data_IF_503279003286
#
_entry.id   IF_503279003286
#
_cell.length_a   1.000
_cell.length_b   1.000
_cell.length_c   1.000
_cell.angle_alpha   90.00
_cell.angle_beta   90.00
_cell.angle_gamma   90.00
#
_symmetry.space_group_name_H-M   'P 1'
#
loop_
_entity.id
_entity.type
_entity.pdbx_description
1 polymer ?
#
# COMPACT_ATOMS: atom_id res chain seq x y z
N UNK A 1 -23.87 16.94 6.03
CA UNK A 1 -23.84 15.29 6.11
C UNK A 1 -23.32 14.48 4.95
N UNK A 2 -22.47 13.43 5.15
CA UNK A 2 -21.76 12.91 4.14
C UNK A 2 -20.66 13.51 3.40
N UNK A 3 -19.66 14.02 4.58
CA UNK A 3 -18.28 14.20 4.05
C UNK A 3 -17.13 13.19 4.19
N UNK A 4 -17.63 12.32 4.80
CA UNK A 4 -15.92 11.23 4.95
C UNK A 4 -16.20 9.98 3.70
N UNK A 5 -17.38 10.19 2.75
CA UNK A 5 -17.11 9.41 1.60
C UNK A 5 -17.31 9.88 0.47
N UNK A 6 -16.83 11.71 0.07
CA UNK A 6 -16.96 12.44 -1.05
C UNK A 6 -16.22 11.88 -1.65
N UNK A 7 -14.93 11.85 -1.43
CA UNK A 7 -13.64 11.48 -2.38
C UNK A 7 -13.26 10.26 -3.18
N UNK A 8 -14.38 9.03 -2.57
CA UNK A 8 -14.77 7.75 -3.25
C UNK A 8 -15.96 7.98 -4.18
N UNK A 9 -16.81 8.90 -3.79
CA UNK A 9 -18.21 9.27 -4.73
C UNK A 9 -17.55 9.90 -5.62
N UNK A 10 -16.84 11.18 -5.63
CA UNK A 10 -16.49 12.17 -6.69
C UNK A 10 -15.42 11.34 -7.42
N UNK A 11 -13.96 10.65 -7.23
CA UNK A 11 -13.69 9.47 -7.89
C UNK A 11 -14.19 8.61 -8.93
N UNK A 12 -15.42 7.88 -8.25
CA UNK A 12 -15.91 6.62 -8.82
C UNK A 12 -16.50 7.48 -10.13
N UNK A 13 -17.30 8.95 -10.16
CA UNK A 13 -17.62 9.74 -11.11
C UNK A 13 -16.74 10.14 -12.02
N UNK A 14 -15.67 10.40 -11.74
CA UNK A 14 -14.97 11.09 -12.48
C UNK A 14 -14.11 10.21 -13.24
N UNK A 15 -13.67 9.13 -12.81
CA UNK A 15 -12.99 8.36 -13.63
C UNK A 15 -14.17 7.04 -14.59
N UNK A 16 -15.55 7.22 -13.78
CA UNK A 16 -16.55 6.66 -14.47
C UNK A 16 -17.11 7.02 -15.96
N UNK A 17 -17.13 8.73 -15.63
CA UNK A 17 -17.06 9.59 -16.88
C UNK A 17 -15.89 9.54 -17.94
N UNK A 18 -14.97 9.26 -17.73
CA UNK A 18 -13.53 9.43 -18.53
C UNK A 18 -13.46 7.81 -19.39
N UNK A 19 -13.75 6.55 -18.07
CA UNK A 19 -13.60 5.35 -19.49
C UNK A 19 -15.17 4.84 -20.03
N UNK A 20 -15.96 5.84 -19.40
CA UNK A 20 -17.18 5.32 -20.39
C UNK A 20 -16.92 5.89 -21.74
N UNK A 21 -15.88 7.20 -22.23
CA UNK A 21 -15.73 7.59 -23.37
C UNK A 21 -14.66 6.75 -24.01
N UNK A 22 -13.86 5.83 -23.65
CA UNK A 22 -12.62 5.02 -23.67
C UNK A 22 -13.21 3.85 -24.42
N UNK A 23 -12.50 3.57 -25.55
CA UNK A 23 -13.13 2.33 -26.15
C UNK A 23 -12.25 1.05 -25.64
N UNK A 24 -13.14 -0.10 -25.56
CA UNK A 24 -12.92 -0.94 -24.58
C UNK A 24 -13.01 -0.74 -23.32
N UNK A 25 -12.98 -0.26 -22.49
CA UNK A 25 -13.52 0.29 -21.47
C UNK A 25 -15.17 0.92 -20.93
N UNK A 26 -15.90 0.75 -21.57
CA UNK A 26 -17.31 1.25 -21.76
C UNK A 26 -18.15 0.92 -20.26
N UNK A 27 -17.87 -0.56 -20.71
CA UNK A 27 -18.19 -1.67 -19.41
C UNK A 27 -17.52 -0.83 -17.76
N UNK A 28 -16.51 -0.83 -17.75
CA UNK A 28 -16.01 -0.61 -16.47
C UNK A 28 -16.21 0.89 -16.03
N UNK A 29 -16.59 1.99 -16.96
CA UNK A 29 -16.66 3.22 -17.21
C UNK A 29 -18.73 3.03 -16.63
N UNK A 30 -19.11 2.22 -17.18
CA UNK A 30 -20.43 2.13 -16.29
C UNK A 30 -20.84 2.03 -14.87
N UNK A 31 -20.18 0.88 -15.01
CA UNK A 31 -19.79 0.03 -13.83
C UNK A 31 -19.52 1.40 -12.62
N UNK A 32 -18.50 1.93 -12.23
CA UNK A 32 -18.34 3.12 -12.04
C UNK A 32 -19.24 4.02 -11.56
N UNK A 33 -19.87 4.73 -12.67
CA UNK A 33 -21.21 5.85 -12.42
C UNK A 33 -21.96 5.13 -11.41
N UNK A 34 -22.36 3.69 -12.03
CA UNK A 34 -23.43 2.62 -11.14
C UNK A 34 -23.05 2.93 -10.11
N UNK A 35 -21.93 2.51 -9.10
CA UNK A 35 -21.25 2.67 -7.82
C UNK A 35 -21.74 3.64 -6.99
N UNK A 36 -21.08 4.94 -8.17
CA UNK A 36 -21.52 6.00 -7.40
C UNK A 36 -23.10 6.46 -7.39
N UNK A 37 -24.18 5.51 -7.86
CA UNK A 37 -25.36 6.44 -8.06
C UNK A 37 -25.65 5.00 -6.51
N UNK A 38 -24.67 4.64 -5.97
CA UNK A 38 -25.77 3.35 -5.41
C UNK A 38 -26.26 2.30 -5.81
N UNK A 39 -25.87 1.90 -6.93
CA UNK A 39 -26.64 0.82 -8.31
C UNK A 39 -26.32 -0.55 -7.86
N UNK A 40 -25.93 -1.17 -6.44
CA UNK A 40 -25.28 -2.28 -5.91
C UNK A 40 -25.21 -3.21 -7.18
N UNK A 41 -26.69 -3.80 -7.06
CA UNK A 41 -26.96 -5.12 -8.31
C UNK A 41 -26.61 -4.61 -9.04
N UNK A 42 -26.75 -3.15 -10.38
CA UNK A 42 -26.75 -3.14 -11.30
C UNK A 42 -24.97 -2.96 -11.80
N UNK A 43 -24.56 -2.54 -10.83
CA UNK A 43 -22.60 -2.40 -10.88
C UNK A 43 -22.48 -3.55 -11.15
N UNK A 44 -22.56 -4.56 -9.99
CA UNK A 44 -21.98 -6.13 -10.07
C UNK A 44 -22.26 -7.22 -11.72
N UNK A 45 -23.52 -6.77 -11.66
CA UNK A 45 -23.81 -7.29 -13.32
C UNK A 45 -22.76 -6.58 -14.47
N UNK A 46 -22.60 -5.30 -14.31
CA UNK A 46 -21.96 -4.57 -15.59
C UNK A 46 -20.53 -4.90 -14.92
N UNK A 47 -19.52 -4.93 -13.66
CA UNK A 47 -18.86 -5.39 -13.99
C UNK A 47 -18.49 -6.48 -13.94
N UNK A 48 -19.33 -7.81 -13.82
CA UNK A 48 -19.20 -9.43 -14.19
C UNK A 48 -19.30 -9.38 -15.94
N UNK A 49 -20.02 -8.39 -16.39
CA UNK A 49 -19.88 -8.22 -17.82
C UNK A 49 -18.71 -7.88 -18.24
N UNK A 50 -17.98 -7.01 -18.38
CA UNK A 50 -17.13 -6.31 -18.52
C UNK A 50 -15.47 -7.25 -18.29
N UNK A 51 -15.71 -8.53 -16.94
CA UNK A 51 -14.93 -9.17 -17.01
C UNK A 51 -14.70 -10.32 -17.63
N UNK A 52 -15.62 -10.29 -18.04
CA UNK A 52 -16.28 -11.64 -19.42
C UNK A 52 -15.55 -11.32 -20.58
N UNK A 53 -16.19 -9.94 -20.90
CA UNK A 53 -15.17 -9.64 -21.87
C UNK A 53 -13.93 -9.31 -22.35
N UNK A 54 -13.14 -8.80 -20.89
CA UNK A 54 -12.02 -9.08 -21.14
C UNK A 54 -11.57 -10.31 -21.48
N UNK A 55 -12.06 -11.55 -20.67
CA UNK A 55 -10.90 -12.83 -20.85
C UNK A 55 -11.52 -13.16 -22.89
N UNK A 56 -12.11 -12.80 -23.05
CA UNK A 56 -12.61 -13.01 -24.36
C UNK A 56 -11.22 -12.42 -25.74
N UNK A 57 -10.78 -11.26 -24.92
CA UNK A 57 -9.57 -10.55 -25.96
C UNK A 57 -8.25 -10.60 -25.87
N UNK A 58 -7.29 -11.12 -27.21
CA UNK A 58 -5.95 -11.08 -27.58
C UNK A 58 -5.20 -10.89 -25.95
N UNK A 59 -4.27 -11.90 -25.67
CA UNK A 59 -3.70 -11.58 -24.53
C UNK A 59 -2.98 -10.49 -24.24
N UNK A 60 -2.54 -9.70 -25.24
CA UNK A 60 -2.04 -7.92 -25.02
C UNK A 60 -3.02 -7.13 -24.92
N UNK A 61 -4.00 -7.33 -24.96
CA UNK A 61 -5.58 -6.68 -24.74
C UNK A 61 -5.36 -7.10 -23.04
N UNK A 62 -5.61 -8.02 -22.88
CA UNK A 62 -5.41 -8.58 -20.73
C UNK A 62 -4.49 -7.69 -20.00
N UNK A 63 -3.27 -7.84 -20.90
CA UNK A 63 -2.43 -7.61 -20.21
C UNK A 63 -2.51 -5.80 -20.36
N UNK A 64 -2.92 -5.55 -21.22
CA UNK A 64 -2.76 -3.91 -21.05
C UNK A 64 -3.73 -3.11 -20.28
N UNK A 65 -5.09 -4.32 -20.32
CA UNK A 65 -6.03 -3.70 -19.06
C UNK A 65 -5.65 -4.46 -17.78
N UNK A 66 -4.80 -5.17 -18.09
CA UNK A 66 -4.58 -5.69 -16.26
C UNK A 66 -3.52 -4.24 -15.59
N UNK A 67 -2.40 -3.62 -16.10
CA UNK A 67 -1.68 -2.79 -16.30
C UNK A 67 -2.43 -1.82 -15.42
N UNK A 68 -3.25 -1.02 -16.97
CA UNK A 68 -3.74 0.13 -16.96
C UNK A 68 -4.43 0.27 -15.73
N UNK A 69 -5.77 -0.83 -15.02
CA UNK A 69 -6.14 -0.69 -13.96
C UNK A 69 -5.71 -0.69 -12.59
N UNK A 70 -4.86 -1.20 -12.88
CA UNK A 70 -3.62 -1.83 -11.32
C UNK A 70 -3.50 -0.60 -11.04
N UNK A 71 -2.64 0.49 -12.31
CA UNK A 71 -1.88 1.64 -12.10
C UNK A 71 -3.16 2.91 -11.99
N UNK A 72 -4.33 2.67 -12.00
CA UNK A 72 -5.23 3.24 -11.89
C UNK A 72 -6.08 3.43 -10.47
N UNK A 73 -6.06 2.14 -10.15
CA UNK A 73 -6.55 1.50 -8.24
C UNK A 73 -5.16 2.36 -7.46
N UNK A 74 -3.66 2.01 -8.02
CA UNK A 74 -2.98 2.30 -7.11
C UNK A 74 -2.76 4.23 -6.89
N UNK A 75 -3.07 4.95 -8.21
CA UNK A 75 -3.16 6.01 -7.67
C UNK A 75 -4.23 7.07 -7.09
N UNK A 76 -5.37 6.22 -7.63
CA UNK A 76 -7.01 6.58 -7.10
C UNK A 76 -7.18 5.43 -5.44
N UNK A 77 -6.30 5.43 -4.31
CA UNK A 77 -6.63 4.86 -3.35
C UNK A 77 -7.79 5.18 -2.31
N UNK A 78 -8.07 6.81 -2.12
CA UNK A 78 -9.21 7.11 -2.00
C UNK A 78 -10.20 7.02 -2.40
N UNK A 79 -10.37 6.05 -3.51
CA UNK A 79 -11.46 5.68 -4.52
C UNK A 79 -11.70 4.06 -4.11
N UNK A 80 -11.64 4.03 -3.03
CA UNK A 80 -11.64 2.36 -2.68
C UNK A 80 -12.42 1.48 -3.20
N UNK A 81 -13.68 1.96 -3.63
CA UNK A 81 -14.47 1.17 -4.35
C UNK A 81 -14.29 0.91 -5.61
N UNK A 82 -13.62 1.18 -6.36
CA UNK A 82 -12.90 1.28 -7.50
C UNK A 82 -13.16 -0.09 -8.33
N UNK A 83 -11.76 -1.22 -7.20
CA UNK A 83 -11.68 -2.31 -7.99
C UNK A 83 -12.34 -3.29 -7.13
N UNK A 84 -13.29 -3.84 -8.11
CA UNK A 84 -14.71 -4.60 -7.33
C UNK A 84 -13.99 -6.06 -7.01
N UNK A 85 -13.79 -6.81 -6.79
CA UNK A 85 -13.55 -8.30 -6.09
C UNK A 85 -13.35 -9.29 -7.45
N UNK A 86 -14.55 -9.09 -8.33
CA UNK A 86 -14.34 -9.89 -9.65
C UNK A 86 -13.37 -9.40 -10.87
N UNK A 87 -13.21 -8.03 -10.75
CA UNK A 87 -11.64 -7.25 -11.27
C UNK A 87 -10.84 -7.85 -10.62
N UNK A 88 -10.41 -7.87 -9.51
CA UNK A 88 -8.89 -7.93 -8.51
C UNK A 88 -8.61 -9.43 -9.17
N UNK A 89 -9.67 -10.28 -9.09
CA UNK A 89 -9.64 -11.93 -9.36
C UNK A 89 -9.01 -12.16 -10.94
N UNK A 90 -9.78 -11.39 -11.46
CA UNK A 90 -8.97 -10.89 -13.09
C UNK A 90 -7.96 -10.56 -13.16
N UNK A 91 -7.55 -9.29 -13.05
CA UNK A 91 -6.08 -8.74 -12.64
C UNK A 91 -5.15 -9.34 -11.89
N UNK A 92 -5.36 -9.77 -10.55
CA UNK A 92 -4.12 -10.90 -10.32
C UNK A 92 -4.18 -12.60 -11.20
N UNK A 93 -5.27 -13.04 -11.64
CA UNK A 93 -5.14 -13.96 -12.78
C UNK A 93 -3.93 -14.18 -14.00
N UNK A 94 -4.41 -12.38 -14.84
CA UNK A 94 -3.42 -11.95 -15.96
C UNK A 94 -2.53 -11.52 -14.90
N UNK A 95 -2.00 -10.96 -14.32
CA UNK A 95 -0.16 -10.81 -14.00
C UNK A 95 0.20 -11.50 -13.64
N UNK A 96 -0.46 -12.71 -13.06
CA UNK A 96 0.07 -13.98 -12.24
C UNK A 96 0.55 -14.71 -13.54
N UNK A 97 -0.50 -14.91 -14.72
CA UNK A 97 0.13 -15.16 -16.01
C UNK A 97 1.04 -15.30 -16.84
N UNK A 98 1.27 -13.53 -16.47
CA UNK A 98 1.92 -12.82 -17.30
C UNK A 98 3.50 -12.85 -16.41
N UNK A 99 3.86 -13.39 -15.26
CA UNK A 99 5.20 -13.43 -14.53
C UNK A 99 5.79 -14.94 -15.04
N UNK A 100 4.87 -15.66 -15.41
CA UNK A 100 5.39 -16.53 -15.80
C UNK A 100 5.73 -17.06 -17.64
N UNK A 101 4.86 -16.42 -18.23
CA UNK A 101 5.35 -16.30 -19.84
C UNK A 101 6.65 -15.47 -19.89
N UNK A 102 6.74 -13.91 -18.96
CA UNK A 102 7.87 -13.24 -18.88
C UNK A 102 8.75 -12.84 -17.79
N UNK A 103 9.30 -13.86 -17.32
CA UNK A 103 9.52 -13.75 -16.01
C UNK A 103 10.73 -12.37 -15.66
N UNK A 104 10.98 -12.02 -16.58
CA UNK A 104 11.80 -11.18 -16.38
C UNK A 104 11.06 -9.38 -16.85
N UNK A 105 10.35 -9.25 -17.36
CA UNK A 105 9.14 -7.89 -17.29
C UNK A 105 8.82 -7.68 -16.17
N UNK A 106 9.37 -6.37 -15.56
CA UNK A 106 9.13 -5.69 -14.32
C UNK A 106 7.61 -5.76 -14.23
N UNK A 107 6.92 -5.07 -15.46
CA UNK A 107 5.50 -4.33 -14.73
C UNK A 107 4.52 -5.46 -14.12
N UNK A 108 4.47 -7.10 -14.73
CA UNK A 108 3.35 -7.54 -13.94
C UNK A 108 3.91 -8.16 -12.33
N UNK A 109 5.10 -8.37 -12.38
CA UNK A 109 5.67 -8.16 -10.80
C UNK A 109 5.29 -6.55 -10.01
N UNK A 110 5.39 -5.56 -10.69
CA UNK A 110 5.10 -4.28 -9.73
C UNK A 110 3.51 -4.06 -9.59
N UNK A 111 2.66 -4.51 -10.34
CA UNK A 111 0.88 -4.84 -10.17
C UNK A 111 0.74 -5.96 -9.18
N UNK A 112 1.33 -7.22 -9.31
CA UNK A 112 1.42 -8.00 -8.54
C UNK A 112 1.13 -7.61 -7.02
N UNK A 113 2.38 -6.46 -6.54
CA UNK A 113 2.81 -6.19 -5.68
C UNK A 113 1.55 -5.46 -4.83
N UNK A 114 0.74 -4.71 -5.97
CA UNK A 114 -0.36 -3.87 -5.58
C UNK A 114 -1.37 -4.61 -5.40
N UNK A 115 -2.25 -5.47 -6.44
CA UNK A 115 -3.52 -6.21 -6.73
C UNK A 115 -3.44 -7.68 -5.64
N UNK A 116 -1.69 -8.04 -5.34
CA UNK A 116 -2.09 -9.24 -4.49
C UNK A 116 -1.77 -8.92 -3.11
N UNK A 117 -1.49 -7.91 -3.06
CA UNK A 117 -0.70 -7.11 -1.33
C UNK A 117 0.78 -8.01 -1.15
N UNK A 118 1.73 -7.76 -2.27
CA UNK A 118 2.67 -8.73 -1.58
C UNK A 118 3.66 -8.30 -2.14
N UNK A 119 4.73 -8.27 -1.16
CA UNK A 119 5.96 -7.34 -1.55
C UNK A 119 6.98 -7.51 -1.78
N UNK A 120 7.08 -9.28 -1.92
CA UNK A 120 8.11 -9.71 -2.46
C UNK A 120 8.22 -9.72 -4.06
N UNK A 121 6.65 -9.41 -4.55
CA UNK A 121 6.61 -8.77 -5.98
C UNK A 121 7.06 -7.40 -6.19
N UNK A 122 6.71 -6.66 -5.34
CA UNK A 122 7.65 -5.56 -5.42
C UNK A 122 8.92 -5.79 -5.61
N UNK A 123 10.02 -6.56 -4.48
CA UNK A 123 10.86 -6.92 -4.66
C UNK A 123 11.58 -7.26 -5.60
N UNK A 124 10.60 -8.56 -6.48
CA UNK A 124 11.47 -8.72 -8.00
C UNK A 124 10.85 -8.03 -9.00
N UNK A 125 10.37 -6.74 -9.13
CA UNK A 125 9.84 -5.86 -9.84
C UNK A 125 11.30 -5.18 -9.90
N UNK A 126 11.42 -4.76 -8.28
CA UNK A 126 12.71 -3.64 -8.08
C UNK A 126 14.27 -4.30 -8.43
N UNK A 127 14.67 -5.94 -8.63
CA UNK A 127 15.61 -6.31 -9.29
C UNK A 127 15.97 -6.30 -10.76
N UNK A 128 14.62 -6.06 -11.27
CA UNK A 128 14.75 -6.17 -12.66
C UNK A 128 14.46 -4.98 -12.89
N UNK A 129 14.32 -3.75 -12.41
CA UNK A 129 14.34 -2.23 -12.81
C UNK A 129 14.80 -1.54 -10.99
N UNK A 130 16.01 -1.07 -10.87
CA UNK A 130 16.11 -0.93 -9.49
C UNK A 130 16.01 0.58 -9.39
N UNK A 131 15.53 1.32 -10.37
CA UNK A 131 14.96 2.85 -10.39
C UNK A 131 13.20 3.20 -10.36
N UNK A 132 12.78 1.82 -10.03
CA UNK A 132 11.06 1.88 -10.28
C UNK A 132 10.76 2.58 -8.87
N UNK A 133 10.10 3.58 -8.70
CA UNK A 133 9.68 4.79 -7.77
C UNK A 133 9.11 4.01 -6.64
N UNK A 134 8.13 3.38 -7.53
CA UNK A 134 6.56 2.94 -6.64
C UNK A 134 7.21 1.65 -6.08
N UNK A 135 7.87 0.98 -6.70
CA UNK A 135 8.45 -0.65 -5.96
C UNK A 135 9.58 -0.08 -5.08
N UNK A 136 10.80 1.10 -5.00
CA UNK A 136 11.30 1.07 -4.04
C UNK A 136 10.73 2.03 -2.84
N UNK A 137 9.29 2.60 -3.60
CA UNK A 137 8.39 3.43 -1.75
C UNK A 137 7.73 2.27 -1.23
N UNK A 138 6.95 1.25 -1.41
CA UNK A 138 6.33 0.33 -1.19
C UNK A 138 7.17 -0.87 -0.49
N UNK A 139 8.89 -1.05 -1.05
CA UNK A 139 9.69 -1.93 -0.36
C UNK A 139 10.29 -1.20 0.77
N UNK A 140 10.33 -0.06 0.60
CA UNK A 140 10.52 0.92 1.64
C UNK A 140 9.64 1.05 3.37
N UNK A 141 8.25 1.14 2.55
CA UNK A 141 7.42 1.25 3.45
C UNK A 141 6.67 -0.15 4.33
N UNK A 142 7.04 -1.01 3.64
CA UNK A 142 7.19 -2.47 4.16
C UNK A 142 8.21 -2.86 5.47
N UNK A 143 9.30 -2.22 4.90
CA UNK A 143 10.44 -2.25 6.25
C UNK A 143 10.09 -1.61 7.26
N UNK A 144 9.22 -0.07 7.31
CA UNK A 144 9.25 0.83 8.14
C UNK A 144 8.16 0.44 8.57
N UNK A 145 6.50 -0.40 8.33
CA UNK A 145 5.49 -0.80 8.95
C UNK A 145 6.12 -2.58 9.93
N UNK A 146 7.29 -2.59 9.35
CA UNK A 146 7.85 -3.85 10.54
C UNK A 146 8.49 -3.25 10.89
N UNK A 147 8.84 -1.87 11.70
CA UNK A 147 9.39 -1.42 12.61
C UNK A 147 8.33 -0.99 13.63
N UNK A 148 6.98 -0.34 12.69
CA UNK A 148 5.57 -0.09 13.63
C UNK A 148 5.12 -0.85 14.42
N UNK A 149 4.95 -2.05 13.53
CA UNK A 149 4.63 -3.05 14.44
C UNK A 149 5.84 -3.64 15.43
N UNK A 150 6.35 -3.63 15.24
CA UNK A 150 7.42 -3.82 16.73
C UNK A 150 7.26 -3.25 17.55
N UNK A 151 7.37 -1.98 17.82
CA UNK A 151 6.94 -0.74 18.25
C UNK A 151 5.98 -0.05 19.17
N UNK A 152 4.84 -0.98 18.54
CA UNK A 152 3.33 -0.64 18.72
C UNK A 152 2.96 -0.41 20.34
N UNK A 153 3.58 -0.98 21.14
CA UNK A 153 3.14 -1.99 22.53
C UNK A 153 4.45 -0.88 23.10
N UNK A 154 5.25 0.09 22.85
CA UNK A 154 6.38 1.03 23.63
C UNK A 154 5.48 1.33 24.88
N UNK A 155 4.12 1.78 24.50
CA UNK A 155 3.09 2.20 25.31
C UNK A 155 3.33 1.69 26.90
N UNK A 156 3.40 0.58 26.63
CA UNK A 156 3.43 -0.33 27.72
C UNK A 156 5.15 -0.84 27.99
N UNK A 157 5.85 -0.42 27.35
CA UNK A 157 7.11 -0.13 27.85
C UNK A 157 7.86 -2.05 27.23
N UNK A 158 6.97 -2.17 26.02
CA UNK A 158 7.21 -3.17 25.41
C UNK A 158 7.92 -3.40 24.15
N UNK A 159 8.77 -4.03 23.68
CA UNK A 159 9.09 -4.11 22.26
C UNK A 159 8.14 -5.52 21.97
N UNK A 160 7.28 -5.54 20.88
CA UNK A 160 7.62 -6.99 20.04
C UNK A 160 8.04 -6.98 19.01
N UNK A 161 9.25 -7.89 19.32
CA UNK A 161 10.52 -8.06 18.92
C UNK A 161 11.77 -8.25 18.80
N UNK A 162 12.78 -8.13 18.07
CA UNK A 162 14.74 -8.10 18.49
C UNK A 162 14.56 -6.52 18.15
N UNK A 163 15.23 -5.72 18.80
CA UNK A 163 15.70 -4.51 18.31
C UNK A 163 16.66 -4.42 17.28
N UNK A 164 17.98 -5.42 16.95
CA UNK A 164 18.59 -6.16 16.24
C UNK A 164 17.64 -5.83 14.38
N UNK A 165 16.58 -6.63 14.47
CA UNK A 165 15.67 -6.87 13.54
C UNK A 165 14.86 -5.39 13.01
N UNK A 166 14.41 -4.74 14.22
CA UNK A 166 13.77 -3.66 14.23
C UNK A 166 15.38 -2.57 13.49
N UNK A 167 16.28 -2.75 13.80
CA UNK A 167 17.65 -2.15 13.13
C UNK A 167 17.92 -2.35 11.73
N UNK A 168 17.81 -3.97 11.39
CA UNK A 168 17.81 -4.35 10.10
C UNK A 168 17.14 -3.31 9.08
N UNK A 169 15.85 -3.63 9.98
CA UNK A 169 14.88 -3.07 9.10
C UNK A 169 14.64 -1.27 8.57
N UNK A 170 14.79 -0.82 9.47
CA UNK A 170 15.19 0.53 9.63
C UNK A 170 16.96 0.55 8.40
N UNK A 171 17.87 -0.12 8.93
CA UNK A 171 19.03 0.11 7.53
C UNK A 171 18.23 -0.33 6.02
N UNK A 172 17.57 -1.20 6.04
CA UNK A 172 16.87 -1.99 4.41
C UNK A 172 16.26 -0.49 3.93
N UNK A 173 14.99 0.14 4.71
CA UNK A 173 14.39 1.06 4.34
C UNK A 173 15.35 2.32 3.76
N UNK A 174 16.57 2.73 4.37
CA UNK A 174 17.11 3.56 4.67
C UNK A 174 18.02 3.97 3.21
N UNK A 175 18.39 2.35 2.90
CA UNK A 175 19.34 2.07 1.59
C UNK A 175 18.51 2.13 0.17
N UNK A 176 16.98 1.95 0.59
CA UNK A 176 15.70 1.97 -0.54
C UNK A 176 15.41 3.65 -0.57
N UNK A 177 15.30 4.17 0.66
CA UNK A 177 14.75 5.68 0.41
C UNK A 177 16.26 6.69 -0.09
N UNK A 178 17.48 6.84 -0.09
CA UNK A 178 18.61 7.56 -0.60
C UNK A 178 18.19 7.12 -1.86
N UNK A 179 17.54 6.25 -2.62
CA UNK A 179 17.48 6.02 -4.06
C UNK A 179 16.07 6.68 -4.74
N UNK A 180 15.43 6.97 -3.83
CA UNK A 180 14.47 8.02 -4.44
C UNK A 180 15.01 9.20 -4.87
N UNK A 181 14.14 9.48 -6.49
CA UNK A 181 14.40 10.84 -6.96
C UNK A 181 13.38 11.89 -6.41
N UNK A 182 12.11 11.61 -6.02
CA UNK A 182 11.10 12.42 -6.23
C UNK A 182 10.84 12.92 -4.51
N UNK A 183 11.53 14.19 -4.63
CA UNK A 183 12.06 15.29 -3.28
C UNK A 183 10.49 14.86 -2.32
N UNK A 184 9.62 14.86 -2.68
CA UNK A 184 8.33 14.34 -1.71
C UNK A 184 7.95 13.27 -0.93
N UNK A 185 8.41 12.37 -1.72
CA UNK A 185 8.54 10.58 -1.72
C UNK A 185 9.59 10.53 -0.66
N UNK A 186 10.97 10.95 -0.83
CA UNK A 186 11.74 11.19 0.16
C UNK A 186 11.68 11.17 1.11
N UNK A 187 11.61 12.74 1.38
CA UNK A 187 11.67 13.49 2.71
C UNK A 187 10.17 12.77 3.89
N UNK A 188 8.93 12.48 2.65
CA UNK A 188 8.19 11.75 3.57
C UNK A 188 8.35 10.65 4.14
N UNK A 189 8.81 9.66 3.65
CA UNK A 189 9.57 8.05 3.79
C UNK A 189 10.96 8.41 4.85
N UNK A 190 12.00 9.82 5.09
CA UNK A 190 13.08 10.16 5.55
C UNK A 190 12.51 10.51 6.80
N UNK A 191 11.37 11.50 6.68
CA UNK A 191 10.53 11.43 8.30
C UNK A 191 10.32 10.50 9.52
N UNK A 192 9.78 9.35 8.68
CA UNK A 192 8.97 8.32 9.38
C UNK A 192 10.13 7.37 9.26
N UNK A 193 11.39 7.10 8.59
CA UNK A 193 12.65 6.78 9.19
C UNK A 193 12.90 7.30 10.29
N UNK A 194 13.28 8.53 10.34
CA UNK A 194 13.98 9.36 11.33
C UNK A 194 13.02 8.97 12.79
N UNK A 195 12.15 9.64 12.34
CA UNK A 195 11.14 8.79 14.19
C UNK A 195 11.20 7.96 14.54
N UNK A 196 11.15 6.57 13.86
CA UNK A 196 11.64 5.32 14.01
C UNK A 196 12.81 4.83 14.79
N UNK A 197 14.06 5.41 13.96
CA UNK A 197 15.48 5.49 14.62
C UNK A 197 15.39 6.26 16.23
N UNK A 198 14.76 7.10 15.92
CA UNK A 198 14.92 7.89 17.48
C UNK A 198 14.31 6.85 18.34
N UNK A 199 12.89 6.60 17.86
CA UNK A 199 12.55 5.48 19.11
C UNK A 199 12.95 4.33 19.50
N UNK A 200 13.74 3.74 18.47
CA UNK A 200 14.77 2.46 18.60
C UNK A 200 16.06 2.71 19.60
N UNK A 201 16.74 3.79 19.44
CA UNK A 201 17.70 4.06 20.16
C UNK A 201 17.28 4.84 21.39
N UNK A 202 16.29 5.17 21.23
CA UNK A 202 15.61 5.18 23.04
C UNK A 202 15.53 4.32 23.41
N UNK A 203 14.29 3.26 22.69
CA UNK A 203 14.70 1.90 23.44
C UNK A 203 15.58 1.20 23.74
N UNK A 204 16.44 0.99 22.92
CA UNK A 204 18.27 0.00 23.03
C UNK A 204 18.70 0.67 24.39
N UNK A 205 18.57 2.42 24.62
CA UNK A 205 19.32 2.74 25.95
C UNK A 205 18.34 2.35 26.91
N UNK A 206 16.97 2.50 26.93
CA UNK A 206 15.82 2.14 28.03
C UNK A 206 16.09 0.59 28.76
N UNK A 207 16.29 -0.06 27.39
CA UNK A 207 16.34 -1.98 27.82
C UNK A 207 17.39 -1.83 28.80
N UNK A 208 18.41 -1.41 28.56
CA UNK A 208 19.58 -1.72 29.57
C UNK A 208 19.43 -1.10 30.77
N UNK A 209 18.44 -0.40 31.39
CA UNK A 209 18.42 0.51 32.76
C UNK A 209 17.64 -0.80 33.66
N UNK A 210 17.73 0.00 35.25
CA UNK A 210 16.76 -1.44 35.98
C UNK A 210 15.87 -0.11 36.79
N UNK A 211 15.08 -0.95 37.12
CA UNK A 211 14.09 0.25 38.28
C UNK A 211 13.27 1.40 37.38
N UNK A 212 13.52 1.69 36.07
CA UNK A 212 13.29 2.77 35.80
C UNK A 212 11.45 3.24 36.01
N UNK A 213 10.74 4.40 35.46
CA UNK A 213 9.76 5.05 35.18
C UNK A 213 9.64 3.61 33.50
N UNK A 214 7.93 3.75 33.28
CA UNK A 214 8.04 3.48 31.59
C UNK A 214 8.31 4.32 31.02
N UNK A 215 8.75 3.47 30.14
CA UNK A 215 9.21 4.20 28.54
C UNK A 215 8.57 5.50 27.98
N UNK A 216 7.49 5.73 28.06
CA UNK A 216 7.15 6.83 27.67
C UNK A 216 7.52 8.27 28.49
N UNK A 217 7.46 7.98 29.87
CA UNK A 217 7.67 8.58 30.76
C UNK A 217 9.38 9.07 31.14
N UNK A 218 9.81 8.01 30.98
CA UNK A 218 11.53 8.11 30.39
C UNK A 218 11.78 8.99 29.56
N UNK A 219 11.00 8.72 28.12
CA UNK A 219 11.39 9.17 27.25
C UNK A 219 11.11 10.57 27.16
N UNK A 220 9.94 11.35 27.93
CA UNK A 220 9.17 12.81 28.19
C UNK A 220 10.49 13.25 29.00
N UNK A 221 10.82 12.71 30.15
CA UNK A 221 11.70 13.11 30.56
C UNK A 221 13.28 13.73 30.12
N UNK A 222 13.75 12.84 29.09
CA UNK A 222 14.61 13.41 28.50
C UNK A 222 14.29 14.69 26.85
N UNK A 223 13.15 14.69 27.07
CA UNK A 223 12.89 15.59 26.32
C UNK A 223 12.52 14.94 24.46
N UNK A 224 12.60 13.51 24.64
CA UNK A 224 11.73 13.08 23.44
C UNK A 224 9.97 12.93 23.41
N UNK A 225 9.65 13.11 22.23
CA UNK A 225 8.22 12.92 22.40
C UNK A 225 7.70 11.84 20.76
N UNK A 226 7.16 10.83 21.58
CA UNK A 226 6.78 9.82 20.18
C UNK A 226 4.68 9.59 20.45
N UNK A 227 4.68 9.64 19.36
CA UNK A 227 2.85 9.25 19.16
C UNK A 227 2.64 7.79 19.82
N UNK A 228 2.48 7.68 21.23
CA UNK A 228 1.61 6.54 21.79
C UNK A 228 0.52 6.21 20.89
N UNK A 229 -0.13 5.22 20.97
CA UNK A 229 -1.58 5.13 21.22
C UNK A 229 -1.70 4.75 21.99
N UNK A 230 -2.83 5.36 22.88
CA UNK A 230 -3.68 4.58 24.11
C UNK A 230 -4.14 3.75 24.20
N UNK A 231 -3.94 2.23 24.90
CA UNK A 231 -4.70 1.14 24.60
C UNK A 231 -5.62 1.27 25.33
N UNK A 232 -6.82 1.54 25.52
CA UNK A 232 -8.27 1.17 26.72
C UNK A 232 -8.57 0.08 26.45
N UNK A 233 -7.87 -0.81 27.41
CA UNK A 233 -8.36 -2.26 27.60
C UNK A 233 -9.68 -1.58 28.64
N UNK A 234 -11.11 -2.38 27.83
CA UNK A 234 -11.56 -2.28 28.50
C UNK A 234 -11.82 -3.19 29.53
N UNK A 235 -12.27 -3.24 30.91
CA UNK A 235 -12.18 -4.09 31.85
C UNK A 235 -13.23 -5.32 31.78
N UNK A 236 -13.14 -6.16 31.83
CA UNK A 236 -14.58 -7.51 31.50
C UNK A 236 -14.84 -7.11 33.41
#
# INVERSE_FOLDING_TARGET
>A
MNYWNSDNFEGLKAIGAQYLARKGYELFGEYCLQKEQGLKKQAIATVNKFVSHCKTLPLAEQRHIAEELSSLGFWHRETHQLLAYPLIVLLKGVLTQWTLDEPNNPIPHKWLGFIGEDIASYERALTLEPADEICLTQVALSHLNSVDFQTHHLSESVLLGDISLAKDSLASAQALIVRLQTHESKSRLQNRHDYYQSMINCWEEYSTLFGVEPFPDWCAAKGEQFDFWSIVYYQR
#
